data_IF_835729727843
#
_entry.id   IF_835729727843
#
_cell.length_a   1.000
_cell.length_b   1.000
_cell.length_c   1.000
_cell.angle_alpha   90.00
_cell.angle_beta   90.00
_cell.angle_gamma   90.00
#
_symmetry.space_group_name_H-M   'P 1'
#
loop_
_entity.id
_entity.type
_entity.pdbx_description
1 polymer ?
#
# COMPACT_ATOMS: atom_id res chain seq x y z
N UNK A 1 16.11 -86.45 19.58
CA UNK A 1 17.95 -85.85 20.45
C UNK A 1 17.74 -84.53 19.98
N UNK A 2 18.20 -83.60 20.50
CA UNK A 2 18.76 -82.11 20.14
C UNK A 2 16.89 -80.83 20.07
N UNK A 3 16.73 -80.74 21.01
CA UNK A 3 15.92 -79.56 21.54
C UNK A 3 16.64 -78.19 20.79
N UNK A 4 16.09 -77.67 20.18
CA UNK A 4 16.57 -76.77 19.87
C UNK A 4 15.22 -75.02 20.46
N UNK A 5 15.95 -74.72 21.31
CA UNK A 5 14.96 -73.55 21.91
C UNK A 5 15.36 -71.93 21.38
N UNK A 6 13.91 -71.23 20.60
CA UNK A 6 14.41 -70.76 19.93
C UNK A 6 13.64 -69.86 21.44
N UNK A 7 14.28 -68.64 21.34
CA UNK A 7 13.95 -68.00 22.47
C UNK A 7 13.40 -66.42 21.60
N UNK A 8 11.95 -65.99 22.22
CA UNK A 8 11.63 -65.23 22.01
C UNK A 8 12.18 -63.95 22.41
N UNK A 9 12.32 -62.84 21.97
CA UNK A 9 13.08 -61.43 22.56
C UNK A 9 11.28 -60.81 22.90
N UNK A 10 11.01 -60.47 24.10
CA UNK A 10 10.07 -59.17 24.22
C UNK A 10 9.71 -57.78 23.35
N UNK A 11 8.76 -57.97 22.67
CA UNK A 11 8.74 -56.02 22.52
C UNK A 11 8.65 -55.56 23.33
N UNK A 12 9.67 -54.25 23.26
CA UNK A 12 9.73 -53.51 23.77
C UNK A 12 9.93 -52.17 22.91
N UNK A 13 8.80 -51.13 22.98
CA UNK A 13 8.86 -49.89 22.96
C UNK A 13 7.29 -49.23 22.08
N UNK A 14 6.35 -49.19 22.91
CA UNK A 14 4.89 -48.77 22.53
C UNK A 14 5.05 -47.25 23.21
N UNK A 15 6.18 -46.73 23.77
CA UNK A 15 5.81 -45.96 25.20
C UNK A 15 6.33 -44.47 25.06
N UNK A 16 7.69 -44.28 23.86
CA UNK A 16 8.07 -43.14 24.44
C UNK A 16 8.06 -41.95 22.76
N UNK A 17 6.45 -41.64 22.51
CA UNK A 17 6.28 -41.19 21.41
C UNK A 17 5.63 -39.88 21.82
N UNK A 18 5.33 -39.80 22.98
CA UNK A 18 4.33 -38.88 23.59
C UNK A 18 4.99 -38.02 24.86
N UNK A 19 5.99 -37.97 25.01
CA UNK A 19 6.82 -36.51 25.48
C UNK A 19 7.13 -35.45 24.74
N UNK A 20 6.60 -34.67 25.37
CA UNK A 20 6.37 -32.92 24.94
C UNK A 20 7.84 -32.67 24.50
N UNK A 21 7.65 -32.29 22.96
CA UNK A 21 9.07 -32.17 22.36
C UNK A 21 9.41 -30.56 22.53
N UNK A 22 10.30 -30.57 23.64
CA UNK A 22 10.68 -29.38 23.29
C UNK A 22 11.81 -28.73 22.39
N UNK A 23 10.66 -27.57 21.89
CA UNK A 23 11.26 -26.68 20.59
C UNK A 23 12.24 -25.74 21.58
N UNK A 24 13.70 -25.90 21.05
CA UNK A 24 14.58 -24.99 21.98
C UNK A 24 14.39 -24.27 20.56
N UNK A 25 14.20 -22.58 20.93
CA UNK A 25 14.43 -21.37 19.85
C UNK A 25 15.88 -20.53 20.16
N UNK A 26 16.98 -21.49 20.80
CA UNK A 26 18.40 -21.23 20.46
C UNK A 26 18.77 -21.81 19.65
N UNK A 27 18.49 -22.97 18.49
CA UNK A 27 18.47 -23.72 17.39
C UNK A 27 17.73 -23.63 16.38
N UNK A 28 17.08 -22.53 16.21
CA UNK A 28 16.78 -22.31 14.49
C UNK A 28 17.83 -22.01 13.42
N UNK A 29 17.77 -23.41 12.68
CA UNK A 29 18.71 -23.08 11.38
C UNK A 29 18.23 -22.18 10.20
N UNK A 30 16.99 -22.08 10.63
CA UNK A 30 16.37 -21.02 9.42
C UNK A 30 15.83 -19.73 10.05
N UNK A 31 16.76 -18.74 9.86
CA UNK A 31 16.10 -17.48 10.48
C UNK A 31 14.90 -16.98 9.93
N UNK A 32 13.74 -16.81 10.88
CA UNK A 32 12.32 -16.50 10.67
C UNK A 32 12.34 -15.21 9.61
N UNK A 33 12.13 -14.91 8.85
CA UNK A 33 11.62 -13.78 7.58
C UNK A 33 11.30 -12.63 8.56
N UNK A 34 11.24 -11.56 8.35
CA UNK A 34 10.85 -10.93 9.31
C UNK A 34 10.12 -10.07 8.71
N UNK A 35 8.17 -10.35 8.89
CA UNK A 35 7.42 -9.23 7.83
C UNK A 35 8.23 -7.64 7.96
N UNK A 36 7.77 -7.47 6.54
CA UNK A 36 8.06 -6.00 6.00
C UNK A 36 6.87 -5.27 7.26
N UNK A 37 6.85 -4.47 7.99
CA UNK A 37 6.49 -3.77 9.15
C UNK A 37 5.60 -2.56 8.66
N UNK A 38 5.86 -1.91 7.41
CA UNK A 38 5.95 -0.92 7.18
C UNK A 38 5.56 -1.12 5.91
N UNK A 39 4.94 -2.16 5.26
CA UNK A 39 4.40 -2.48 4.18
C UNK A 39 3.09 -1.90 3.74
N UNK A 40 2.26 -1.64 5.18
CA UNK A 40 0.96 -1.15 4.79
C UNK A 40 1.05 0.17 4.69
N UNK A 41 2.02 0.78 5.78
CA UNK A 41 1.31 2.56 5.32
C UNK A 41 2.19 2.85 4.37
N UNK A 42 3.63 2.09 3.41
CA UNK A 42 3.58 2.20 2.27
C UNK A 42 3.27 2.21 1.08
N UNK A 43 2.16 0.50 1.23
CA UNK A 43 1.30 0.37 0.28
C UNK A 43 -0.05 1.40 -0.14
N UNK A 44 -0.23 2.15 1.79
CA UNK A 44 -1.88 2.80 1.29
C UNK A 44 -1.19 3.97 0.89
N UNK A 45 0.19 5.01 1.23
CA UNK A 45 0.64 5.91 0.84
C UNK A 45 0.47 5.51 -0.91
N UNK A 46 0.96 4.62 -1.19
CA UNK A 46 1.19 4.87 -3.03
C UNK A 46 -0.09 4.42 -3.64
N UNK A 47 -1.00 3.77 -2.87
CA UNK A 47 -2.23 3.57 -3.46
C UNK A 47 -3.03 5.59 -3.04
N UNK A 48 -2.74 6.43 -2.30
CA UNK A 48 -3.37 7.47 -2.00
C UNK A 48 -2.89 8.34 -3.00
N UNK A 49 -1.45 8.29 -2.98
CA UNK A 49 -0.57 9.22 -4.54
C UNK A 49 -0.81 8.56 -5.78
N UNK A 50 -1.03 7.32 -5.95
CA UNK A 50 -1.33 6.86 -7.87
C UNK A 50 -0.12 6.48 -8.09
N UNK A 51 0.96 6.62 -7.40
CA UNK A 51 2.56 5.74 -7.31
C UNK A 51 2.43 5.05 -8.80
N UNK A 52 3.91 4.81 -9.51
CA UNK A 52 3.55 4.01 -10.55
C UNK A 52 3.84 2.95 -10.20
N UNK A 53 4.74 2.59 -8.99
CA UNK A 53 4.63 1.08 -8.52
C UNK A 53 3.50 0.60 -8.31
N UNK A 54 2.10 1.35 -7.76
CA UNK A 54 0.71 1.38 -7.40
C UNK A 54 -0.26 0.76 -8.60
N UNK A 55 0.35 1.65 -9.90
CA UNK A 55 -0.10 1.63 -11.22
C UNK A 55 0.21 0.40 -11.92
N UNK A 56 1.57 -0.08 -11.62
CA UNK A 56 1.92 -1.40 -12.12
C UNK A 56 0.89 -2.94 -11.44
N UNK A 57 1.03 -2.43 -9.86
CA UNK A 57 0.69 -3.87 -9.32
C UNK A 57 -0.98 -3.89 -9.74
N UNK A 58 -2.33 -2.70 -9.80
CA UNK A 58 -3.33 -2.74 -10.38
C UNK A 58 -3.26 -3.74 -11.57
N UNK A 59 -2.23 -3.01 -12.79
CA UNK A 59 -2.87 -3.41 -13.88
C UNK A 59 -2.45 -5.02 -14.26
N UNK A 60 -1.05 -5.82 -13.32
CA UNK A 60 -0.93 -7.03 -13.09
C UNK A 60 -2.09 -7.85 -12.36
N UNK A 61 -2.60 -7.31 -11.20
CA UNK A 61 -3.94 -7.74 -10.66
C UNK A 61 -4.70 -7.66 -11.58
N UNK A 62 -5.45 -6.77 -12.74
CA UNK A 62 -6.34 -6.68 -13.80
C UNK A 62 -6.00 -8.43 -14.90
N UNK A 63 -5.03 -8.29 -14.74
CA UNK A 63 -4.42 -9.24 -15.97
C UNK A 63 -4.31 -10.56 -15.07
N UNK A 64 -4.40 -10.59 -13.73
CA UNK A 64 -4.51 -12.05 -13.32
C UNK A 64 -5.98 -11.96 -13.14
N UNK A 65 -6.81 -11.33 -13.79
CA UNK A 65 -8.27 -12.01 -13.60
C UNK A 65 -9.13 -11.54 -12.35
N UNK A 66 -8.30 -10.70 -11.40
CA UNK A 66 -9.23 -10.09 -10.16
C UNK A 66 -9.77 -8.48 -10.72
N UNK A 67 -10.86 -8.67 -10.60
CA UNK A 67 -11.86 -7.71 -10.21
C UNK A 67 -12.01 -6.80 -9.08
N UNK A 68 -11.52 -7.06 -8.17
CA UNK A 68 -11.43 -6.86 -6.43
C UNK A 68 -10.68 -5.43 -6.46
N UNK A 69 -10.05 -5.15 -6.85
CA UNK A 69 -8.90 -3.88 -7.26
C UNK A 69 -9.45 -2.59 -7.77
N UNK A 70 -8.91 -1.79 -6.45
CA UNK A 70 -9.61 -0.18 -7.62
C UNK A 70 -8.64 0.05 -8.25
N UNK A 71 -8.89 0.73 -9.28
CA UNK A 71 -8.35 1.63 -10.06
C UNK A 71 -8.10 2.93 -10.33
N UNK A 72 -8.87 3.46 -9.59
CA UNK A 72 -8.24 4.82 -8.96
C UNK A 72 -7.68 5.18 -7.63
N UNK A 73 -6.55 6.13 -7.69
CA UNK A 73 -5.98 6.16 -6.69
C UNK A 73 -7.25 7.10 -5.53
N UNK A 74 -6.49 7.14 -4.17
CA UNK A 74 -6.94 8.10 -2.88
C UNK A 74 -7.11 9.31 -3.68
N UNK A 75 -6.46 10.27 -3.50
CA UNK A 75 -6.74 11.58 -4.69
C UNK A 75 -7.45 11.21 -5.50
N UNK A 76 -7.89 10.89 -6.48
CA UNK A 76 -8.61 10.37 -7.44
C UNK A 76 -10.22 10.23 -6.79
N UNK A 77 -10.25 9.71 -6.17
CA UNK A 77 -11.58 9.03 -5.02
C UNK A 77 -11.70 10.35 -4.70
N UNK A 78 -11.45 11.08 -3.71
CA UNK A 78 -11.59 12.11 -2.83
C UNK A 78 -11.93 13.54 -3.74
N UNK A 79 -11.12 13.66 -5.09
CA UNK A 79 -11.75 14.58 -6.16
C UNK A 79 -12.71 14.20 -6.26
N UNK A 80 -13.09 13.31 -6.61
CA UNK A 80 -14.21 12.94 -7.56
C UNK A 80 -15.71 13.14 -6.24
N UNK A 81 -15.28 12.73 -5.21
CA UNK A 81 -16.44 12.56 -4.39
C UNK A 81 -16.98 14.39 -3.79
N UNK A 82 -15.91 15.22 -3.82
CA UNK A 82 -15.90 16.58 -3.32
C UNK A 82 -16.31 17.28 -4.60
N UNK A 83 -16.29 16.22 -5.81
CA UNK A 83 -16.90 17.35 -7.15
C UNK A 83 -17.87 17.28 -8.13
N UNK A 84 -18.66 18.17 -8.52
CA UNK A 84 -18.16 19.32 -8.47
C UNK A 84 -19.14 19.70 -7.24
N UNK A 85 -17.98 21.39 -7.02
CA UNK A 85 -18.26 22.13 -5.82
C UNK A 85 -19.63 23.39 -6.58
N UNK A 86 -20.57 23.32 -6.11
CA UNK A 86 -21.86 24.09 -6.93
C UNK A 86 -22.42 25.21 -5.99
N UNK A 87 -22.71 26.52 -6.04
CA UNK A 87 -23.13 27.57 -5.91
C UNK A 87 -24.45 27.50 -5.44
N UNK A 88 -25.03 28.27 -4.23
CA UNK A 88 -26.35 27.37 -3.74
C UNK A 88 -27.74 27.89 -5.13
N UNK A 89 -27.26 29.02 -6.08
CA UNK A 89 -27.64 28.87 -7.50
C UNK A 89 -27.67 27.78 -8.45
N UNK A 90 -26.61 27.63 -8.71
CA UNK A 90 -26.18 26.22 -9.87
C UNK A 90 -25.52 27.09 -10.45
N UNK A 91 -25.20 28.23 -10.31
CA UNK A 91 -24.81 29.11 -11.49
C UNK A 91 -23.13 28.75 -11.91
N UNK A 92 -22.90 28.70 -10.80
CA UNK A 92 -20.99 28.49 -10.90
C UNK A 92 -20.81 27.07 -9.89
N UNK A 93 -19.93 26.29 -10.95
CA UNK A 93 -19.60 25.15 -10.62
C UNK A 93 -17.98 24.95 -10.14
N UNK A 94 -17.01 24.56 -9.77
CA UNK A 94 -15.89 24.14 -9.80
C UNK A 94 -15.31 22.38 -9.75
N UNK A 95 -14.61 21.88 -10.14
CA UNK A 95 -14.17 20.40 -10.46
C UNK A 95 -12.31 20.58 -10.63
N UNK A 96 -12.47 19.59 -9.28
CA UNK A 96 -11.23 18.89 -9.78
C UNK A 96 -10.54 18.08 -10.87
N UNK A 97 -9.60 18.15 -11.88
CA UNK A 97 -9.45 17.66 -13.13
C UNK A 97 -8.47 16.17 -12.25
N UNK A 98 -7.58 16.72 -12.45
CA UNK A 98 -6.49 16.13 -12.13
C UNK A 98 -5.32 16.51 -11.44
N UNK A 99 -4.19 15.87 -10.31
CA UNK A 99 -2.97 16.30 -9.97
C UNK A 99 -2.25 15.89 -10.39
N UNK A 100 -1.11 16.57 -9.87
CA UNK A 100 0.51 15.90 -9.98
C UNK A 100 1.46 16.30 -8.28
N UNK A 101 2.04 15.47 -8.44
CA UNK A 101 3.63 15.72 -7.44
C UNK A 101 4.63 16.33 -8.09
N UNK A 102 5.06 17.56 -7.96
CA UNK A 102 6.59 17.87 -8.23
C UNK A 102 7.66 17.17 -7.77
N UNK A 103 8.56 17.21 -7.86
CA UNK A 103 9.89 16.62 -7.41
C UNK A 103 10.04 17.54 -6.04
N UNK A 104 10.38 16.84 -4.67
CA UNK A 104 10.88 17.47 -3.41
C UNK A 104 12.01 18.36 -3.29
N UNK A 105 11.62 19.56 -3.03
CA UNK A 105 13.19 20.56 -2.98
C UNK A 105 14.00 20.11 -2.37
N UNK A 106 14.03 19.33 -1.80
CA UNK A 106 15.14 18.62 -0.68
C UNK A 106 15.35 16.89 -1.13
N UNK A 107 16.65 16.19 -1.41
CA UNK A 107 16.85 14.90 -1.18
C UNK A 107 16.18 14.51 0.21
N UNK A 108 16.62 13.68 0.56
CA UNK A 108 16.59 12.68 1.94
C UNK A 108 17.86 12.55 2.59
N UNK A 109 19.01 12.90 1.20
CA UNK A 109 19.89 13.24 2.66
C UNK A 109 20.14 14.78 2.70
N UNK A 110 19.80 15.11 2.23
CA UNK A 110 19.62 16.87 2.41
C UNK A 110 18.42 17.04 3.48
N UNK A 111 17.75 16.11 4.12
CA UNK A 111 16.83 16.69 4.67
C UNK A 111 17.35 15.66 6.16
N UNK A 112 18.02 14.57 5.83
CA UNK A 112 18.80 14.49 7.12
C UNK A 112 19.97 15.31 7.54
N UNK A 113 20.54 15.91 6.54
CA UNK A 113 21.85 16.75 7.20
C UNK A 113 21.59 17.95 7.44
N UNK A 114 20.12 18.83 7.01
CA UNK A 114 20.04 20.11 7.29
C UNK A 114 18.72 20.13 8.28
N UNK A 115 18.20 19.04 8.68
CA UNK A 115 17.14 18.47 9.42
C UNK A 115 15.78 19.40 9.04
N UNK A 116 15.89 18.98 8.08
CA UNK A 116 14.29 19.47 7.46
C UNK A 116 13.16 18.38 6.86
N UNK A 117 11.85 18.50 6.93
CA UNK A 117 10.91 17.31 6.10
C UNK A 117 11.04 17.33 4.63
N UNK A 118 11.06 16.01 4.48
CA UNK A 118 11.24 15.74 3.14
C UNK A 118 9.20 15.75 2.92
N UNK A 119 9.39 16.67 1.68
CA UNK A 119 7.97 17.30 1.12
C UNK A 119 8.16 16.92 -0.04
N UNK A 120 7.19 16.94 -0.66
CA UNK A 120 6.23 17.08 -2.40
C UNK A 120 5.20 18.48 -2.33
N UNK A 121 5.19 18.85 -3.12
CA UNK A 121 4.10 19.70 -3.73
C UNK A 121 3.27 19.27 -4.62
N UNK A 122 2.31 19.58 -4.17
CA UNK A 122 0.65 18.76 -5.04
C UNK A 122 0.36 20.11 -5.35
N UNK A 123 -0.06 20.11 -7.05
CA UNK A 123 -0.42 20.85 -7.73
C UNK A 123 -1.79 20.34 -8.15
N UNK A 124 -3.11 20.62 -8.17
CA UNK A 124 -4.05 20.41 -9.03
C UNK A 124 -4.58 21.35 -10.15
N UNK A 125 -4.96 20.79 -10.97
CA UNK A 125 -5.78 21.54 -12.27
C UNK A 125 -7.24 21.38 -11.75
N UNK A 126 -7.45 22.52 -10.89
CA UNK A 126 -8.96 23.33 -11.20
C UNK A 126 -9.70 23.81 -12.33
N UNK A 127 -10.77 23.26 -12.38
CA UNK A 127 -11.85 23.50 -13.79
C UNK A 127 -12.90 24.66 -13.28
N UNK A 128 -13.40 25.96 -13.34
CA UNK A 128 -14.60 26.36 -13.04
C UNK A 128 -15.61 26.51 -14.30
N UNK A 129 -16.52 26.39 -14.18
CA UNK A 129 -17.86 26.50 -15.12
C UNK A 129 -18.89 27.72 -14.35
N UNK A 130 -19.14 28.37 -15.24
CA UNK A 130 -19.74 29.40 -15.42
C UNK A 130 -21.32 28.81 -16.15
N UNK A 131 -22.01 28.52 -15.40
CA UNK A 131 -23.50 27.67 -15.89
C UNK A 131 -24.29 28.29 -16.44
N UNK A 132 -24.39 28.79 -16.51
CA UNK A 132 -25.59 31.27 -16.93
C UNK A 132 -24.48 31.04 -18.85
N UNK A 133 -23.45 31.04 -18.55
CA UNK A 133 -22.46 31.37 -19.65
C UNK A 133 -21.84 30.72 -20.79
N UNK A 134 -21.84 29.05 -19.64
CA UNK A 134 -20.99 27.85 -20.81
C UNK A 134 -19.76 28.36 -20.48
N UNK A 135 -19.24 29.39 -19.89
CA UNK A 135 -17.23 29.45 -19.73
C UNK A 135 -16.95 28.58 -19.03
N UNK A 136 -15.54 28.29 -19.51
CA UNK A 136 -15.42 27.21 -18.65
C UNK A 136 -13.91 27.78 -18.65
N UNK A 137 -13.21 27.76 -17.37
CA UNK A 137 -11.64 28.07 -16.82
C UNK A 137 -11.20 27.37 -16.14
N UNK A 138 -9.82 26.88 -16.68
CA UNK A 138 -8.84 25.48 -15.90
C UNK A 138 -7.71 26.57 -15.21
N UNK A 139 -7.36 25.63 -14.25
CA UNK A 139 -6.21 26.60 -13.89
C UNK A 139 -5.41 25.50 -12.67
N UNK A 140 -4.32 25.35 -12.61
CA UNK A 140 -3.19 24.60 -12.00
C UNK A 140 -3.41 25.38 -10.27
N UNK A 141 -3.27 24.85 -9.45
CA UNK A 141 -3.28 25.52 -8.25
C UNK A 141 -2.31 24.81 -7.71
N UNK A 142 -1.39 25.61 -6.25
CA UNK A 142 -0.85 24.96 -5.36
C UNK A 142 -1.54 24.63 -4.23
N UNK A 143 -1.73 23.26 -3.98
CA UNK A 143 -2.70 22.72 -2.96
C UNK A 143 -2.29 22.52 -1.82
N UNK A 144 -0.82 22.09 -1.39
CA UNK A 144 0.25 21.38 0.09
C UNK A 144 0.89 21.15 -0.41
N UNK A 145 2.26 20.23 0.27
CA UNK A 145 2.73 19.70 0.75
C UNK A 145 2.63 18.25 1.40
N UNK A 146 3.13 17.29 0.54
CA UNK A 146 3.15 16.34 1.19
C UNK A 146 4.18 15.68 1.64
N UNK A 147 3.89 15.44 2.86
CA UNK A 147 4.96 15.21 3.75
C UNK A 147 5.36 13.63 4.37
N UNK A 148 7.11 13.45 4.17
CA UNK A 148 6.54 12.11 4.27
C UNK A 148 7.53 11.55 5.88
#
# INVERSE_FOLDING_TARGET
MAASRTSAAPARNATAQNAPRRISFAKISEPLEVPELLALQTDSFDWLIGSDIWKTRVETALAAGRTDVSTKSGLEEIFEEISPIEDFSETMSLSFRDHRFEPPKYSVDDCKDRDVTYAAPLFVTAEFMNNETGEIKSQTVFMGEFRS
#
